data_IF_704303805755
#
_entry.id   IF_704303805755
#
_cell.length_a   1.000
_cell.length_b   1.000
_cell.length_c   1.000
_cell.angle_alpha   90.00
_cell.angle_beta   90.00
_cell.angle_gamma   90.00
#
_symmetry.space_group_name_H-M   'P 1'
#
loop_
_entity.id
_entity.type
_entity.pdbx_description
1 polymer ?
#
# COMPACT_ATOMS: atom_id res chain seq x y z
N UNK A 1 -42.16 26.93 6.55
CA UNK A 1 -41.62 27.22 5.38
C UNK A 1 -41.16 25.81 4.74
N UNK A 2 -40.63 25.10 6.22
CA UNK A 2 -39.92 23.54 5.64
C UNK A 2 -40.89 22.37 5.60
N UNK A 3 -42.09 22.62 5.67
CA UNK A 3 -43.08 21.67 5.03
C UNK A 3 -43.38 21.39 3.67
N UNK A 4 -43.50 22.19 3.23
CA UNK A 4 -43.39 22.81 1.62
C UNK A 4 -42.34 22.29 1.12
N UNK A 5 -41.24 22.39 0.98
CA UNK A 5 -40.03 22.22 0.78
C UNK A 5 -39.82 20.59 0.47
N UNK A 6 -40.06 20.01 2.06
CA UNK A 6 -40.40 18.77 1.71
C UNK A 6 -41.13 17.86 1.02
N UNK A 7 -42.13 18.42 0.93
CA UNK A 7 -43.29 17.90 0.13
C UNK A 7 -43.38 18.08 -1.30
N UNK A 8 -42.11 19.32 -1.36
CA UNK A 8 -41.55 19.34 -3.05
C UNK A 8 -40.95 17.88 -3.23
N UNK A 9 -39.59 18.23 -3.02
CA UNK A 9 -38.37 17.06 -2.63
C UNK A 9 -39.18 15.61 -2.40
N UNK A 10 -40.04 14.98 -1.89
CA UNK A 10 -41.19 13.80 -1.77
C UNK A 10 -41.59 13.64 -3.49
N UNK A 11 -42.01 14.73 -4.13
CA UNK A 11 -42.27 14.55 -5.50
C UNK A 11 -41.64 14.30 -6.51
N UNK A 12 -40.59 14.78 -6.49
CA UNK A 12 -39.30 14.80 -7.46
C UNK A 12 -39.07 13.37 -7.22
N UNK A 13 -38.33 13.27 -5.89
CA UNK A 13 -37.92 11.67 -5.61
C UNK A 13 -38.97 10.53 -6.18
N UNK A 14 -40.60 10.96 -5.91
CA UNK A 14 -41.51 9.95 -6.24
C UNK A 14 -41.29 9.77 -7.84
N UNK A 15 -41.31 10.57 -8.53
CA UNK A 15 -41.09 11.00 -10.36
C UNK A 15 -39.82 10.75 -10.55
N UNK A 16 -38.98 10.52 -9.81
CA UNK A 16 -37.43 10.57 -10.18
C UNK A 16 -37.53 8.25 -9.94
N UNK A 17 -37.85 8.16 -9.09
CA UNK A 17 -38.17 6.56 -8.89
C UNK A 17 -39.28 6.05 -9.60
N UNK A 18 -39.77 6.50 -10.32
CA UNK A 18 -41.16 6.24 -11.19
C UNK A 18 -40.40 5.90 -12.65
N UNK A 19 -39.28 6.70 -12.80
CA UNK A 19 -38.89 6.46 -14.17
C UNK A 19 -38.32 5.09 -14.23
N UNK A 20 -38.81 4.07 -14.83
CA UNK A 20 -37.55 2.81 -14.57
C UNK A 20 -36.44 3.02 -15.44
N UNK A 21 -36.52 3.83 -16.41
CA UNK A 21 -34.71 4.02 -17.29
C UNK A 21 -33.98 4.70 -15.98
N UNK A 22 -34.45 5.37 -15.30
CA UNK A 22 -33.52 6.24 -14.27
C UNK A 22 -32.95 5.08 -13.57
N UNK A 23 -33.91 4.16 -12.78
CA UNK A 23 -33.77 3.26 -12.09
C UNK A 23 -32.96 1.72 -12.43
N UNK A 24 -33.03 2.11 -14.35
CA UNK A 24 -32.20 0.64 -14.72
C UNK A 24 -30.52 1.33 -14.63
N UNK A 25 -30.71 2.23 -15.09
CA UNK A 25 -29.17 3.04 -15.11
C UNK A 25 -28.47 3.02 -13.37
N UNK A 26 -29.59 3.42 -12.36
CA UNK A 26 -29.18 3.74 -11.35
C UNK A 26 -28.65 2.24 -10.60
N UNK A 27 -29.57 1.27 -11.04
CA UNK A 27 -29.36 -0.30 -10.37
C UNK A 27 -27.95 -1.06 -11.38
N UNK A 28 -28.29 -0.88 -12.47
CA UNK A 28 -27.52 -1.71 -13.39
C UNK A 28 -26.01 -1.38 -13.97
N UNK A 29 -25.57 0.14 -13.88
CA UNK A 29 -24.89 0.72 -14.29
C UNK A 29 -23.46 0.29 -12.45
N UNK A 30 -23.84 0.76 -11.57
CA UNK A 30 -22.91 0.43 -10.25
C UNK A 30 -22.94 -1.18 -10.17
N UNK A 31 -23.62 -2.00 -10.29
CA UNK A 31 -23.66 -3.48 -10.38
C UNK A 31 -22.37 -3.83 -11.41
N UNK A 32 -22.62 -3.39 -12.46
CA UNK A 32 -21.68 -3.96 -13.41
C UNK A 32 -20.02 -2.82 -13.40
N UNK A 33 -19.63 -1.60 -13.22
CA UNK A 33 -18.95 -0.57 -12.76
C UNK A 33 -18.16 -0.93 -11.34
N UNK A 34 -18.78 -1.29 -10.37
CA UNK A 34 -17.95 -1.58 -9.15
C UNK A 34 -17.11 -3.46 -9.16
N UNK A 35 -17.69 -4.76 -9.79
CA UNK A 35 -16.90 -5.45 -10.44
C UNK A 35 -15.83 -5.18 -11.36
N UNK A 36 -15.82 -4.70 -12.05
CA UNK A 36 -14.91 -3.89 -13.07
C UNK A 36 -14.01 -3.21 -12.30
N UNK A 37 -14.36 -2.24 -11.78
CA UNK A 37 -13.37 -1.51 -11.23
C UNK A 37 -12.52 -2.06 -9.76
N UNK A 38 -13.29 -3.17 -8.99
CA UNK A 38 -12.94 -3.67 -7.94
C UNK A 38 -11.84 -4.79 -8.98
N UNK A 39 -12.11 -5.02 -9.70
CA UNK A 39 -10.83 -6.07 -10.58
C UNK A 39 -9.69 -5.18 -11.27
N UNK A 40 -10.16 -4.37 -11.88
CA UNK A 40 -9.03 -3.54 -11.71
C UNK A 40 -7.74 -3.45 -10.69
N UNK A 41 -8.80 -2.65 -9.74
CA UNK A 41 -8.20 -2.38 -8.44
C UNK A 41 -7.33 -3.56 -7.54
N UNK A 42 -8.00 -4.85 -8.06
CA UNK A 42 -7.06 -5.95 -7.55
C UNK A 42 -5.95 -6.83 -8.34
N UNK A 43 -6.15 -6.39 -9.58
CA UNK A 43 -5.11 -6.53 -10.48
C UNK A 43 -3.74 -5.57 -10.15
N UNK A 44 -4.13 -4.38 -9.89
CA UNK A 44 -2.99 -3.58 -10.00
C UNK A 44 -2.34 -3.62 -8.45
N UNK A 45 -2.97 -4.22 -7.38
CA UNK A 45 -2.45 -4.11 -5.83
C UNK A 45 -2.00 -5.75 -5.79
N UNK A 46 -2.24 -6.71 -6.87
CA UNK A 46 -1.70 -7.79 -7.11
C UNK A 46 0.26 -7.69 -7.59
N UNK A 47 -0.40 -6.94 -8.67
CA UNK A 47 1.06 -7.07 -9.68
C UNK A 47 1.81 -5.73 -8.95
N UNK A 48 1.17 -4.85 -7.82
CA UNK A 48 2.07 -3.84 -6.99
C UNK A 48 2.65 -4.97 -5.73
N UNK A 49 1.71 -5.79 -5.68
CA UNK A 49 2.45 -6.68 -4.04
C UNK A 49 3.61 -7.35 -5.01
N UNK A 50 3.63 -8.77 -5.86
CA UNK A 50 4.27 -9.22 -6.52
C UNK A 50 5.42 -8.58 -6.90
N UNK A 51 5.74 -7.30 -7.52
CA UNK A 51 6.69 -6.39 -7.41
C UNK A 51 7.28 -6.05 -5.97
N UNK A 52 6.87 -5.89 -4.83
CA UNK A 52 7.22 -5.51 -3.83
C UNK A 52 8.08 -7.01 -2.93
N UNK A 53 7.25 -7.80 -3.24
CA UNK A 53 7.59 -9.66 -3.03
C UNK A 53 9.12 -9.83 -3.75
N UNK A 54 9.12 -9.60 -4.85
CA UNK A 54 10.51 -9.63 -6.21
C UNK A 54 11.56 -8.04 -5.30
N UNK A 55 10.98 -7.64 -4.73
CA UNK A 55 11.90 -6.83 -4.68
C UNK A 55 12.61 -7.21 -3.05
N UNK A 56 13.84 -7.10 -3.22
CA UNK A 56 15.11 -7.42 -2.37
C UNK A 56 15.74 -6.75 -1.43
N UNK A 57 15.52 -6.26 -0.90
CA UNK A 57 16.31 -5.15 0.31
C UNK A 57 17.63 -5.45 0.76
N UNK A 58 18.54 -5.01 1.40
CA UNK A 58 19.04 -4.86 2.44
C UNK A 58 19.32 -4.37 3.29
N UNK A 59 19.15 -4.69 4.95
CA UNK A 59 19.19 -3.81 5.87
C UNK A 59 20.57 -4.08 6.45
N UNK A 60 21.16 -3.14 6.69
CA UNK A 60 22.32 -2.52 7.56
C UNK A 60 21.68 -2.34 8.84
N UNK A 61 22.16 -3.32 10.05
CA UNK A 61 21.20 -3.32 10.97
C UNK A 61 22.41 -2.60 12.08
N UNK A 62 23.07 -1.35 12.44
CA UNK A 62 24.11 -0.86 13.23
C UNK A 62 23.23 -1.12 14.86
N UNK A 63 22.14 -0.75 15.09
CA UNK A 63 21.60 -0.72 15.91
C UNK A 63 21.73 -2.37 16.90
N UNK A 64 21.51 -3.23 16.41
CA UNK A 64 21.02 -4.79 16.79
C UNK A 64 20.14 -5.06 18.06
N UNK A 65 18.97 -4.09 18.00
CA UNK A 65 18.03 -3.98 19.20
C UNK A 65 17.33 -4.54 19.27
N UNK A 66 16.11 -4.22 19.87
CA UNK A 66 14.78 -5.39 19.83
C UNK A 66 13.75 -4.72 19.13
N UNK A 67 13.91 -3.94 18.71
CA UNK A 67 13.13 -2.95 17.35
C UNK A 67 13.57 -3.13 16.16
N UNK A 68 14.77 -3.01 16.05
CA UNK A 68 15.50 -3.39 14.52
C UNK A 68 15.08 -4.96 13.96
N UNK A 69 14.87 -5.85 15.32
CA UNK A 69 14.75 -7.19 15.16
C UNK A 69 13.47 -7.28 14.34
N UNK A 70 12.58 -6.56 14.99
CA UNK A 70 11.30 -7.31 15.19
C UNK A 70 10.87 -6.10 13.63
N UNK A 71 11.47 -5.10 13.38
CA UNK A 71 10.97 -4.23 12.26
C UNK A 71 11.87 -5.38 11.16
N UNK A 72 13.01 -6.08 10.95
CA UNK A 72 13.60 -6.86 9.70
C UNK A 72 12.59 -8.26 9.79
N UNK A 73 11.81 -8.28 10.90
CA UNK A 73 10.97 -9.67 11.02
C UNK A 73 9.59 -8.90 9.98
N UNK A 74 8.80 -8.05 10.54
CA UNK A 74 7.91 -7.77 9.84
C UNK A 74 7.86 -7.79 7.86
N UNK A 75 9.25 -7.17 8.13
CA UNK A 75 9.61 -7.11 6.49
C UNK A 75 9.63 -8.35 5.48
N UNK A 76 10.22 -9.52 6.21
CA UNK A 76 10.27 -10.90 6.04
C UNK A 76 8.93 -11.26 6.07
N UNK A 77 8.16 -11.28 6.39
CA UNK A 77 6.51 -11.44 7.13
C UNK A 77 5.82 -10.84 6.27
N UNK A 78 6.04 -9.41 5.67
CA UNK A 78 5.17 -9.13 4.22
C UNK A 78 5.97 -9.53 2.80
N UNK A 79 6.57 -10.54 2.98
CA UNK A 79 7.27 -11.17 1.51
C UNK A 79 8.51 -10.95 1.09
N UNK A 80 8.70 -9.44 1.99
CA UNK A 80 10.47 -9.02 1.00
C UNK A 80 11.44 -9.93 1.36
N UNK A 81 12.68 -10.30 0.25
CA UNK A 81 13.54 -10.87 0.48
C UNK A 81 14.60 -9.62 1.54
N UNK A 82 14.93 -9.96 2.41
CA UNK A 82 15.55 -9.27 3.31
C UNK A 82 17.46 -9.56 3.71
N UNK A 83 18.04 -8.98 3.17
CA UNK A 83 19.26 -9.27 3.45
C UNK A 83 20.36 -8.51 4.59
N UNK A 84 20.62 -9.12 5.68
CA UNK A 84 21.20 -8.34 7.07
C UNK A 84 22.82 -8.71 6.71
N UNK A 85 23.19 -7.01 7.04
CA UNK A 85 24.50 -6.79 7.33
C UNK A 85 24.75 -5.93 8.62
N UNK A 86 25.75 -5.83 9.37
CA UNK A 86 25.71 -4.85 10.65
C UNK A 86 27.51 -4.64 10.76
N UNK A 87 27.57 -3.59 11.46
CA UNK A 87 28.52 -3.10 11.60
C UNK A 87 29.23 -2.38 10.16
N UNK A 88 28.52 -1.94 9.33
CA UNK A 88 29.30 -1.21 8.29
C UNK A 88 28.64 0.01 8.24
N UNK A 89 29.29 0.96 7.91
CA UNK A 89 29.35 2.53 7.53
C UNK A 89 29.11 3.07 6.39
N UNK A 90 28.05 3.34 5.83
CA UNK A 90 27.08 3.23 4.63
C UNK A 90 28.06 4.74 3.90
N UNK A 91 29.10 3.92 3.48
CA UNK A 91 29.78 4.88 2.48
C UNK A 91 29.96 4.63 0.96
N UNK A 92 29.86 5.26 -0.56
CA UNK A 92 29.93 5.23 -1.41
C UNK A 92 30.69 3.51 -2.10
N UNK A 93 31.82 3.64 -1.39
CA UNK A 93 32.21 2.38 -1.81
C UNK A 93 32.00 1.37 -1.64
N UNK A 94 31.23 0.98 -0.36
CA UNK A 94 30.40 -0.30 0.48
C UNK A 94 28.98 -0.38 0.01
N UNK A 95 28.18 0.46 -0.27
CA UNK A 95 27.14 0.55 -1.01
C UNK A 95 27.19 -0.07 -2.38
N UNK A 96 28.03 0.56 -3.49
CA UNK A 96 28.06 -0.46 -4.20
C UNK A 96 28.54 -1.91 -4.25
N UNK A 97 29.58 -1.99 -3.41
CA UNK A 97 29.36 -3.02 -3.26
C UNK A 97 28.51 -3.98 -2.84
N UNK A 98 27.87 -3.81 -1.79
CA UNK A 98 26.98 -4.23 -0.85
C UNK A 98 25.78 -4.88 -2.18
N UNK A 99 24.95 -3.50 -2.99
CA UNK A 99 24.24 -4.20 -4.06
C UNK A 99 24.33 -5.09 -5.24
N UNK A 100 26.55 -4.66 -5.45
CA UNK A 100 26.29 -5.84 -6.58
C UNK A 100 26.52 -7.27 -5.59
N UNK A 101 27.02 -7.68 -4.65
CA UNK A 101 26.51 -8.41 -3.47
C UNK A 101 25.41 -9.20 -3.61
N UNK A 102 24.60 -8.45 -3.66
CA UNK A 102 23.42 -9.07 -3.27
C UNK A 102 22.75 -8.93 -4.82
N UNK A 103 22.80 -7.93 -5.55
CA UNK A 103 22.10 -8.03 -6.55
C UNK A 103 20.93 -7.17 -6.73
N UNK A 104 20.88 -6.48 -5.86
CA UNK A 104 19.88 -5.75 -4.98
C UNK A 104 19.85 -3.75 -5.31
N UNK A 105 18.82 -3.17 -5.94
CA UNK A 105 19.08 -1.61 -5.72
C UNK A 105 18.85 -0.81 -4.59
N UNK A 106 18.43 -1.22 -3.48
CA UNK A 106 18.22 -0.77 -2.48
C UNK A 106 18.76 -1.25 -1.02
N UNK A 107 19.22 -0.40 -0.22
CA UNK A 107 19.84 -0.47 0.94
C UNK A 107 19.02 0.24 1.92
N UNK A 108 18.75 -0.31 3.10
CA UNK A 108 18.29 0.37 4.53
C UNK A 108 19.02 0.55 5.55
N UNK A 109 19.47 1.44 6.02
CA UNK A 109 20.10 1.59 7.19
C UNK A 109 19.65 2.13 8.74
N UNK A 110 19.40 0.95 9.72
CA UNK A 110 19.11 0.95 10.88
C UNK A 110 20.58 1.50 11.84
N UNK A 111 20.44 3.03 12.10
CA UNK A 111 21.41 3.71 12.57
C UNK A 111 21.36 2.99 14.09
N UNK A 112 22.78 3.07 14.73
CA UNK A 112 22.65 2.73 16.47
C UNK A 112 22.10 4.30 16.75
N UNK A 113 20.90 3.78 18.00
CA UNK A 113 20.55 4.93 18.28
C UNK A 113 21.78 5.72 19.00
N UNK A 114 21.84 6.55 18.95
CA UNK A 114 22.61 7.69 19.98
C UNK A 114 22.13 7.39 21.12
N UNK A 115 22.64 6.81 22.44
CA UNK A 115 22.32 6.79 23.87
C UNK A 115 22.35 8.16 24.33
N UNK A 116 21.23 9.11 24.31
CA UNK A 116 21.36 10.15 24.51
C UNK A 116 21.17 9.81 25.94
N UNK A 117 22.19 10.60 26.88
CA UNK A 117 22.56 10.39 28.00
C UNK A 117 20.82 11.03 29.00
#
# INVERSE_FOLDING_TARGET
MLKGFGNFLLKELKELVRDPKILLGMIIVPRVMFPVLGGVINYATKSAQERAAKAALIVVDNDGGYWAKNFTNMLRMAGINVFNESNIALSSGNITRLLSKYNVTQILEILAALMIP
#
